data_IF_710773427695
#
_entry.id   IF_710773427695
#
_cell.length_a   1.000
_cell.length_b   1.000
_cell.length_c   1.000
_cell.angle_alpha   90.00
_cell.angle_beta   90.00
_cell.angle_gamma   90.00
#
_symmetry.space_group_name_H-M   'P 1'
#
loop_
_entity.id
_entity.type
_entity.pdbx_description
1 polymer ?
#
# COMPACT_ATOMS: atom_id res chain seq x y z
N UNK A 1 -44.80 -6.44 -17.90
CA UNK A 1 -45.38 -5.57 -20.01
C UNK A 1 -45.05 -4.03 -19.87
N UNK A 2 -43.86 -3.92 -20.67
CA UNK A 2 -43.99 -2.87 -21.82
C UNK A 2 -42.42 -2.53 -21.72
N UNK A 3 -41.98 -3.16 -22.58
CA UNK A 3 -40.67 -3.00 -23.71
C UNK A 3 -40.75 -1.65 -24.06
N UNK A 4 -39.46 -0.92 -23.42
CA UNK A 4 -39.15 0.58 -24.62
C UNK A 4 -38.27 -0.02 -25.00
N UNK A 5 -37.99 0.16 -27.03
CA UNK A 5 -36.64 0.23 -27.71
C UNK A 5 -36.58 1.60 -27.61
N UNK A 6 -34.96 1.91 -27.24
CA UNK A 6 -34.65 3.14 -28.14
C UNK A 6 -33.74 3.16 -29.58
N UNK A 7 -34.16 3.59 -29.99
CA UNK A 7 -33.50 3.32 -31.61
C UNK A 7 -32.29 4.30 -31.92
N UNK A 8 -31.06 3.75 -31.68
CA UNK A 8 -29.99 4.83 -32.18
C UNK A 8 -30.00 5.46 -34.06
N UNK A 9 -30.07 6.60 -33.93
CA UNK A 9 -29.66 7.44 -35.55
C UNK A 9 -28.39 7.75 -35.38
N UNK A 10 -27.87 6.89 -36.24
CA UNK A 10 -26.66 7.54 -36.74
C UNK A 10 -26.50 8.81 -38.26
N UNK A 11 -25.95 9.52 -37.68
CA UNK A 11 -26.20 10.67 -38.57
C UNK A 11 -24.26 10.65 -39.55
N UNK A 12 -24.45 9.99 -40.23
CA UNK A 12 -23.24 10.05 -41.28
C UNK A 12 -22.94 11.45 -42.21
N UNK A 13 -21.80 12.43 -41.69
CA UNK A 13 -21.76 13.58 -42.27
C UNK A 13 -20.75 13.32 -42.87
N UNK A 14 -20.83 13.28 -44.44
CA UNK A 14 -19.53 12.90 -45.18
C UNK A 14 -19.14 14.68 -45.77
N UNK A 15 -17.82 15.02 -45.51
CA UNK A 15 -17.06 16.14 -46.08
C UNK A 15 -16.59 16.23 -47.53
N UNK A 16 -16.61 16.38 -48.57
CA UNK A 16 -15.71 16.36 -49.26
C UNK A 16 -14.81 17.51 -49.52
N UNK A 17 -13.39 16.58 -49.79
CA UNK A 17 -12.52 17.50 -50.04
C UNK A 17 -11.92 18.19 -51.80
N UNK A 18 -12.40 18.91 -51.97
CA UNK A 18 -12.47 19.42 -53.48
C UNK A 18 -10.59 19.50 -53.72
N UNK A 19 -10.10 18.90 -54.00
CA UNK A 19 -8.40 18.78 -54.82
C UNK A 19 -8.26 20.13 -56.02
N UNK A 20 -8.00 21.07 -56.18
CA UNK A 20 -7.63 21.75 -56.91
C UNK A 20 -5.87 21.68 -57.33
N UNK A 21 -5.60 21.17 -58.13
CA UNK A 21 -3.71 21.11 -58.43
C UNK A 21 -3.74 22.39 -59.16
N UNK A 22 -2.44 22.99 -59.21
CA UNK A 22 -1.37 23.79 -60.18
C UNK A 22 -0.25 23.53 -59.38
N UNK A 23 0.97 22.92 -60.86
CA UNK A 23 2.12 22.68 -60.64
C UNK A 23 2.93 24.42 -60.62
N UNK A 24 3.91 24.22 -60.24
CA UNK A 24 4.87 25.43 -60.73
C UNK A 24 6.14 24.79 -59.46
N UNK A 25 7.18 25.24 -60.34
CA UNK A 25 9.46 24.12 -59.79
C UNK A 25 9.52 25.60 -59.30
N UNK A 26 10.39 25.20 -57.99
CA UNK A 26 11.68 25.95 -57.36
C UNK A 26 11.83 26.17 -56.70
N UNK A 27 13.21 25.48 -55.97
CA UNK A 27 14.57 25.74 -55.31
C UNK A 27 14.32 25.94 -53.62
N UNK A 28 15.50 25.03 -53.45
CA UNK A 28 15.41 24.28 -51.94
C UNK A 28 16.24 25.67 -50.72
N UNK A 29 15.29 25.81 -50.08
CA UNK A 29 16.21 26.19 -48.80
C UNK A 29 16.17 25.65 -47.49
N UNK A 30 16.95 24.99 -46.96
CA UNK A 30 16.91 24.31 -45.59
C UNK A 30 16.34 25.44 -44.63
N UNK A 31 15.42 24.66 -44.08
CA UNK A 31 14.14 24.92 -42.84
C UNK A 31 14.91 23.87 -41.49
N UNK A 32 15.85 24.47 -40.61
CA UNK A 32 16.17 24.04 -39.50
C UNK A 32 15.10 23.38 -39.03
N UNK A 33 14.09 22.44 -38.40
CA UNK A 33 13.33 22.05 -37.68
C UNK A 33 13.30 22.71 -36.15
N UNK A 34 12.84 23.63 -35.80
CA UNK A 34 12.08 24.00 -34.95
C UNK A 34 11.42 22.93 -33.89
N UNK A 35 12.59 22.12 -33.08
CA UNK A 35 11.86 21.25 -32.24
C UNK A 35 11.08 21.78 -31.27
N UNK A 36 9.80 22.19 -31.21
CA UNK A 36 8.76 22.96 -30.27
C UNK A 36 8.73 22.18 -29.20
N UNK A 37 9.45 21.92 -28.12
CA UNK A 37 9.28 21.74 -26.46
C UNK A 37 7.81 23.04 -26.06
N UNK A 38 6.79 22.37 -26.05
CA UNK A 38 5.52 22.59 -25.69
C UNK A 38 5.44 22.69 -24.66
N UNK A 39 6.05 23.39 -23.58
CA UNK A 39 5.89 23.26 -22.46
C UNK A 39 4.16 24.56 -22.63
N UNK A 40 3.29 23.62 -22.18
CA UNK A 40 2.04 24.20 -22.47
C UNK A 40 1.68 24.63 -20.73
N UNK A 41 2.56 25.94 -20.31
CA UNK A 41 1.92 26.06 -18.81
C UNK A 41 0.52 26.86 -18.90
N UNK A 42 -0.43 26.38 -17.99
CA UNK A 42 -1.66 27.28 -17.87
C UNK A 42 -1.79 28.55 -17.68
N UNK A 43 -2.48 29.31 -18.41
CA UNK A 43 -3.08 30.65 -17.84
C UNK A 43 -3.96 30.62 -17.19
N UNK A 44 -4.37 30.05 -16.95
CA UNK A 44 -5.68 29.99 -15.99
C UNK A 44 -5.15 30.45 -14.51
N UNK A 45 -5.77 31.09 -13.91
CA UNK A 45 -6.31 30.93 -12.08
C UNK A 45 -6.67 29.79 -11.72
N UNK A 46 -5.48 29.03 -10.99
CA UNK A 46 -5.81 27.45 -10.53
C UNK A 46 -5.47 27.53 -8.88
N UNK A 47 -6.79 27.17 -8.15
CA UNK A 47 -6.56 26.72 -6.76
C UNK A 47 -6.96 25.49 -6.03
N UNK A 48 -5.25 24.65 -5.97
CA UNK A 48 -4.96 23.24 -5.90
C UNK A 48 -5.14 23.09 -4.36
N UNK A 49 -6.19 22.12 -3.59
CA UNK A 49 -5.62 21.85 -2.33
C UNK A 49 -5.16 20.48 -2.33
N UNK A 50 -4.08 20.41 -1.54
CA UNK A 50 -3.49 18.97 -1.33
C UNK A 50 -3.30 18.31 -0.05
N UNK A 51 -3.90 17.10 0.36
CA UNK A 51 -4.08 16.26 1.75
C UNK A 51 -2.34 16.39 1.78
N UNK A 52 -1.62 16.48 2.76
CA UNK A 52 -0.41 16.00 3.50
C UNK A 52 -0.66 15.53 4.77
N UNK A 53 -0.13 14.52 5.41
CA UNK A 53 0.34 14.57 6.61
C UNK A 53 1.57 15.28 7.19
N UNK A 54 1.50 15.74 8.40
CA UNK A 54 2.26 16.45 9.29
C UNK A 54 3.92 16.55 8.73
N UNK A 55 4.14 14.96 8.64
CA UNK A 55 5.78 14.82 8.43
C UNK A 55 6.00 14.91 7.05
N UNK A 56 5.03 14.73 5.85
CA UNK A 56 5.21 15.07 4.44
C UNK A 56 5.41 16.74 4.41
N UNK A 57 4.76 17.66 5.39
CA UNK A 57 4.93 18.92 4.96
C UNK A 57 5.99 19.92 4.22
N UNK A 58 7.14 19.40 5.00
CA UNK A 58 8.41 19.97 4.53
C UNK A 58 9.00 19.31 2.59
N UNK A 59 8.53 18.61 2.74
CA UNK A 59 8.86 17.55 1.23
C UNK A 59 7.29 18.18 0.30
N UNK A 60 6.84 18.31 1.05
CA UNK A 60 5.08 18.84 0.02
C UNK A 60 5.60 20.44 -0.43
N UNK A 61 5.71 21.49 0.45
CA UNK A 61 6.63 22.66 0.50
C UNK A 61 7.24 22.70 -0.57
N UNK A 62 8.50 22.01 -1.10
CA UNK A 62 9.67 21.73 -1.90
C UNK A 62 9.24 21.51 -2.96
N UNK A 63 8.06 20.41 -3.19
CA UNK A 63 7.34 20.62 -4.35
C UNK A 63 6.27 21.59 -5.35
N UNK A 64 5.55 22.18 -3.85
CA UNK A 64 4.84 23.08 -4.55
C UNK A 64 5.49 24.61 -4.66
N UNK A 65 6.68 24.46 -4.22
CA UNK A 65 7.97 25.71 -4.82
C UNK A 65 8.35 25.57 -6.49
N UNK A 66 8.42 23.82 -6.33
CA UNK A 66 8.48 23.64 -8.28
C UNK A 66 7.74 23.87 -8.96
N UNK A 67 6.02 23.57 -8.59
CA UNK A 67 5.06 23.50 -9.59
C UNK A 67 4.82 24.77 -9.74
N UNK A 68 5.05 25.74 -8.47
CA UNK A 68 4.52 27.09 -8.82
C UNK A 68 5.24 27.93 -9.79
N UNK A 69 6.44 27.27 -9.99
CA UNK A 69 7.53 28.00 -10.52
C UNK A 69 7.42 27.27 -12.13
N UNK A 70 6.77 27.12 -12.39
CA UNK A 70 5.79 25.90 -13.85
C UNK A 70 5.11 26.29 -13.71
N UNK A 71 3.76 26.80 -13.15
CA UNK A 71 2.59 27.34 -13.17
C UNK A 71 2.21 28.39 -12.20
N UNK A 72 2.49 29.88 -12.49
CA UNK A 72 3.00 31.14 -12.34
C UNK A 72 1.48 31.15 -11.38
N UNK A 73 0.19 30.82 -12.23
CA UNK A 73 -1.30 31.01 -12.04
C UNK A 73 -1.18 30.57 -10.83
N UNK A 74 -1.08 28.90 -10.23
CA UNK A 74 -1.63 28.20 -9.56
C UNK A 74 -1.37 28.70 -8.44
N UNK A 75 -2.43 28.55 -7.09
CA UNK A 75 -2.36 28.77 -5.93
C UNK A 75 -2.49 27.20 -5.38
N UNK A 76 -1.35 26.70 -4.64
CA UNK A 76 -1.34 25.72 -3.71
C UNK A 76 -1.28 25.94 -2.26
N UNK A 77 -2.46 24.81 -1.79
CA UNK A 77 -2.77 25.15 -0.39
C UNK A 77 -2.69 23.98 0.33
N UNK A 78 -1.51 23.46 0.92
CA UNK A 78 -1.42 21.99 1.54
C UNK A 78 -2.39 22.05 2.97
N UNK A 79 -3.10 20.79 3.03
CA UNK A 79 -4.17 20.78 3.88
C UNK A 79 -3.24 19.40 4.99
N UNK A 80 -2.84 20.08 6.16
CA UNK A 80 -2.52 19.20 7.22
C UNK A 80 -3.60 18.26 7.93
N UNK A 81 -3.60 16.89 7.36
CA UNK A 81 -4.48 16.52 8.11
C UNK A 81 -4.12 14.58 7.54
N UNK A 82 -4.30 13.73 8.75
CA UNK A 82 -3.69 11.87 8.04
C UNK A 82 -4.26 11.49 7.29
N UNK A 83 -3.78 10.90 6.36
CA UNK A 83 -4.30 10.11 5.07
C UNK A 83 -5.59 9.37 5.61
N UNK A 84 -5.67 8.84 6.67
CA UNK A 84 -7.31 7.75 7.12
C UNK A 84 -7.64 8.75 7.60
N UNK A 85 -8.05 9.68 8.10
CA UNK A 85 -8.62 11.04 8.97
C UNK A 85 -9.60 11.39 7.80
N UNK A 86 -8.76 11.95 6.51
CA UNK A 86 -9.32 12.54 5.27
C UNK A 86 -10.04 11.36 4.38
N UNK A 87 -10.10 10.20 4.66
CA UNK A 87 -10.34 9.40 3.76
C UNK A 87 -11.70 9.00 4.90
N UNK A 88 -11.50 9.01 6.19
CA UNK A 88 -12.73 8.78 6.52
C UNK A 88 -13.86 10.19 6.39
N UNK A 89 -13.34 11.42 6.57
CA UNK A 89 -13.86 12.59 5.80
C UNK A 89 -14.68 12.59 4.66
N UNK A 90 -14.00 11.69 3.38
CA UNK A 90 -14.71 11.63 2.06
C UNK A 90 -15.83 10.32 2.43
N UNK A 91 -15.32 9.50 3.12
CA UNK A 91 -16.67 8.45 3.31
C UNK A 91 -17.96 8.99 4.05
N UNK A 92 -18.05 9.86 4.30
CA UNK A 92 -19.07 10.64 5.26
C UNK A 92 -19.87 12.02 4.15
N UNK A 93 -19.01 12.42 3.14
CA UNK A 93 -19.35 13.46 2.33
C UNK A 93 -19.29 12.83 0.78
N UNK A 94 -19.44 14.11 -0.17
CA UNK A 94 -19.15 13.74 -1.43
C UNK A 94 -18.20 14.78 -2.00
N UNK A 95 -17.38 14.72 -3.16
CA UNK A 95 -17.16 15.30 -3.76
C UNK A 95 -17.17 16.56 -3.74
N UNK A 96 -17.83 17.17 -3.55
CA UNK A 96 -18.06 18.67 -3.50
C UNK A 96 -17.59 19.41 -2.09
N UNK A 97 -17.30 18.47 -1.05
CA UNK A 97 -17.21 19.23 0.44
C UNK A 97 -15.43 19.77 -0.21
N UNK A 98 -16.24 20.85 0.10
CA UNK A 98 -14.62 22.07 0.38
C UNK A 98 -13.60 21.22 1.22
N UNK A 99 -13.80 20.45 2.42
CA UNK A 99 -12.97 20.42 3.56
C UNK A 99 -12.11 19.02 2.74
N UNK A 100 -12.59 18.25 1.39
CA UNK A 100 -12.16 17.11 1.36
C UNK A 100 -11.38 18.09 0.20
N UNK A 101 -9.57 17.41 0.19
CA UNK A 101 -8.71 18.26 -0.67
C UNK A 101 -8.74 17.46 -2.50
N UNK A 102 -8.06 18.44 -3.14
CA UNK A 102 -8.27 18.15 -4.82
C UNK A 102 -7.39 16.99 -4.67
N UNK A 103 -5.97 16.91 -4.42
CA UNK A 103 -5.21 15.52 -4.43
C UNK A 103 -4.78 15.33 -2.54
N UNK A 104 -4.82 13.58 -2.97
CA UNK A 104 -4.86 12.89 -1.69
C UNK A 104 -4.42 11.29 -2.02
N UNK A 105 -4.16 11.32 -0.50
CA UNK A 105 -3.12 9.98 -0.55
C UNK A 105 -4.30 8.49 -0.49
N UNK A 106 -4.00 7.58 -0.69
CA UNK A 106 -5.11 6.04 -0.66
C UNK A 106 -4.42 5.08 -0.80
N UNK A 107 -4.41 3.99 0.45
CA UNK A 107 -3.88 2.94 -0.03
C UNK A 107 -4.81 1.87 -1.19
N UNK A 108 -4.49 1.23 -1.74
CA UNK A 108 -5.30 0.26 -3.11
C UNK A 108 -6.40 -0.05 -2.99
N UNK A 109 -6.60 -0.68 -1.64
CA UNK A 109 -7.41 -1.25 -1.28
C UNK A 109 -8.67 -0.22 -0.82
N UNK A 110 -8.53 0.75 -0.82
CA UNK A 110 -9.94 1.70 -0.59
C UNK A 110 -10.42 2.67 -1.60
N UNK A 111 -9.41 2.05 -3.12
CA UNK A 111 -9.76 2.59 -4.13
C UNK A 111 -11.48 2.12 -4.93
N UNK A 112 -12.05 1.10 -4.56
CA UNK A 112 -13.26 0.25 -4.90
C UNK A 112 -14.38 1.24 -4.18
N UNK A 113 -14.09 1.47 -3.08
CA UNK A 113 -15.15 2.23 -2.23
C UNK A 113 -14.98 3.52 -2.47
N UNK A 114 -14.11 4.16 -2.88
CA UNK A 114 -14.13 5.72 -3.59
C UNK A 114 -14.48 5.91 -4.84
N UNK A 115 -14.19 4.78 -5.74
CA UNK A 115 -14.81 4.75 -7.23
C UNK A 115 -16.30 4.64 -7.03
N UNK A 116 -16.41 4.08 -6.47
CA UNK A 116 -18.18 3.42 -6.06
C UNK A 116 -18.67 4.85 -5.87
N UNK A 117 -18.50 5.53 -5.05
CA UNK A 117 -18.74 6.93 -4.44
C UNK A 117 -18.25 8.22 -5.47
N UNK A 118 -18.08 7.67 -6.39
CA UNK A 118 -17.81 8.49 -7.20
C UNK A 118 -16.93 9.94 -7.07
N UNK A 119 -15.52 9.71 -6.32
CA UNK A 119 -14.93 10.53 -5.49
C UNK A 119 -13.81 10.90 -6.30
N UNK A 120 -13.50 10.19 -7.05
CA UNK A 120 -11.83 9.55 -7.90
C UNK A 120 -12.33 10.35 -9.60
N UNK A 121 -11.32 11.44 -9.99
CA UNK A 121 -11.03 11.92 -11.14
C UNK A 121 -10.31 10.41 -11.89
N UNK A 122 -10.98 10.43 -13.30
CA UNK A 122 -9.95 9.81 -13.98
C UNK A 122 -8.40 10.18 -14.67
N UNK A 123 -7.26 9.91 -14.83
CA UNK A 123 -6.15 10.33 -15.29
C UNK A 123 -5.31 9.12 -16.45
N UNK A 124 -4.50 10.02 -16.83
CA UNK A 124 -3.69 9.78 -17.98
C UNK A 124 -2.59 8.92 -17.54
N UNK A 125 -2.60 8.30 -16.63
CA UNK A 125 -1.40 7.48 -15.44
C UNK A 125 -0.77 6.76 -16.01
N UNK A 126 -0.68 6.20 -17.39
CA UNK A 126 -0.11 5.37 -18.15
C UNK A 126 1.04 6.48 -18.93
N UNK A 127 0.43 7.92 -19.20
CA UNK A 127 1.20 8.57 -20.11
C UNK A 127 2.00 9.30 -18.89
N UNK A 128 1.45 9.87 -17.59
CA UNK A 128 2.44 10.17 -16.43
C UNK A 128 3.59 9.66 -15.90
N UNK A 129 3.48 8.05 -16.10
CA UNK A 129 4.09 6.94 -16.08
C UNK A 129 5.98 7.02 -16.96
N UNK A 130 5.16 7.42 -18.09
CA UNK A 130 6.37 7.83 -19.21
C UNK A 130 6.94 8.89 -19.19
N UNK A 131 6.50 9.88 -19.00
CA UNK A 131 6.93 11.14 -17.93
C UNK A 131 7.25 11.00 -17.20
N UNK A 132 7.14 10.62 -16.13
CA UNK A 132 8.14 10.39 -14.64
C UNK A 132 9.73 9.16 -14.87
N UNK A 133 9.11 8.55 -15.48
CA UNK A 133 9.94 7.91 -15.83
C UNK A 133 10.40 6.18 -14.48
N UNK A 134 10.85 5.78 -14.54
CA UNK A 134 11.57 4.44 -13.59
C UNK A 134 10.59 2.91 -13.45
N UNK A 135 9.32 3.42 -14.30
CA UNK A 135 8.42 2.08 -14.02
C UNK A 135 8.75 1.05 -14.93
N UNK A 136 9.32 -0.34 -14.73
CA UNK A 136 9.74 -1.03 -15.19
C UNK A 136 8.81 -2.04 -15.93
N UNK A 137 7.26 -2.30 -15.46
CA UNK A 137 5.90 -2.55 -15.65
C UNK A 137 5.30 -1.82 -15.07
N UNK A 138 4.38 -0.70 -15.66
CA UNK A 138 3.19 -0.38 -15.05
C UNK A 138 2.13 -0.91 -14.55
N UNK A 139 1.46 -1.22 -15.61
CA UNK A 139 0.33 -2.00 -15.97
C UNK A 139 0.41 -3.59 -15.08
N UNK A 140 0.95 -4.21 -14.34
CA UNK A 140 1.69 -5.72 -13.94
C UNK A 140 2.16 -4.88 -12.65
N UNK A 141 2.71 -3.52 -12.15
CA UNK A 141 3.24 -3.13 -10.70
C UNK A 141 1.96 -2.78 -9.97
N UNK A 142 2.42 -1.83 -9.54
CA UNK A 142 1.47 -0.72 -9.00
C UNK A 142 0.19 -0.27 -9.89
N UNK A 143 0.31 0.47 -10.89
CA UNK A 143 -0.20 1.19 -11.81
C UNK A 143 -1.21 0.29 -11.95
N UNK A 144 -1.17 -0.93 -12.09
CA UNK A 144 -2.42 -1.35 -12.25
C UNK A 144 -3.56 -2.00 -10.96
N UNK A 145 -2.96 -1.06 -9.96
CA UNK A 145 -3.74 -1.53 -8.68
C UNK A 145 -4.73 -0.34 -8.47
N UNK A 146 -4.76 0.62 -9.20
CA UNK A 146 -4.96 1.84 -9.46
C UNK A 146 -5.67 2.02 -10.91
N UNK A 147 -6.30 0.83 -11.58
CA UNK A 147 -7.19 1.14 -12.82
C UNK A 147 -8.55 0.03 -12.59
N UNK A 148 -9.45 0.64 -13.08
CA UNK A 148 -10.85 -0.27 -12.60
C UNK A 148 -11.20 0.41 -13.89
N UNK A 149 -11.93 -1.06 -14.91
CA UNK A 149 -12.96 -0.76 -15.97
C UNK A 149 -12.49 0.40 -17.06
N UNK A 150 -11.13 0.19 -16.99
CA UNK A 150 -9.83 0.82 -18.39
C UNK A 150 -9.43 2.23 -18.13
N UNK A 151 -9.68 2.83 -16.54
CA UNK A 151 -9.45 3.76 -16.03
C UNK A 151 -8.63 4.22 -14.99
N UNK A 152 -7.79 4.81 -15.17
CA UNK A 152 -6.70 4.74 -13.68
C UNK A 152 -7.50 6.09 -12.54
N UNK A 153 -7.45 5.61 -11.69
CA UNK A 153 -8.19 6.70 -10.70
C UNK A 153 -7.18 7.24 -9.87
N UNK A 154 -6.12 6.24 -9.85
CA UNK A 154 -5.03 7.09 -8.86
C UNK A 154 -3.74 6.55 -9.45
N UNK A 155 -2.66 7.54 -8.92
CA UNK A 155 -1.03 7.07 -9.72
C UNK A 155 -0.63 6.40 -8.37
N UNK A 156 0.68 5.46 -8.60
CA UNK A 156 1.14 4.70 -7.98
C UNK A 156 1.98 6.06 -6.82
N UNK A 157 2.15 5.57 -5.71
CA UNK A 157 2.86 6.68 -5.11
C UNK A 157 3.86 5.93 -4.48
N UNK A 158 4.12 5.11 -3.34
CA UNK A 158 5.42 4.15 -3.21
C UNK A 158 4.47 2.50 -2.33
N UNK A 159 5.16 1.89 -2.75
CA UNK A 159 5.25 0.53 -2.41
C UNK A 159 5.18 -0.16 -0.73
N UNK A 160 4.33 -1.30 -0.54
CA UNK A 160 4.00 -1.14 0.94
C UNK A 160 4.23 -2.56 1.08
N UNK A 161 5.04 -2.67 2.17
CA UNK A 161 5.05 -4.23 2.54
C UNK A 161 5.91 -4.32 4.00
N UNK A 162 6.16 -4.93 4.95
CA UNK A 162 6.79 -5.81 5.97
C UNK A 162 8.29 -6.18 6.42
N UNK A 163 8.87 -5.48 6.45
CA UNK A 163 10.50 -6.13 6.86
C UNK A 163 10.42 -6.88 8.79
N UNK A 164 11.49 -6.59 8.98
CA UNK A 164 11.86 -7.75 10.40
C UNK A 164 13.13 -6.29 10.87
N UNK A 165 12.60 -5.55 11.96
CA UNK A 165 13.94 -4.76 12.57
C UNK A 165 14.16 -5.74 14.23
N UNK A 166 15.52 -5.99 14.15
CA UNK A 166 16.57 -6.83 15.06
C UNK A 166 16.89 -5.53 15.99
N UNK A 167 16.69 -6.12 17.11
CA UNK A 167 17.72 -5.47 18.39
C UNK A 167 18.84 -6.35 18.42
N UNK A 168 19.71 -6.01 18.06
CA UNK A 168 20.84 -6.52 18.19
C UNK A 168 21.57 -6.91 19.56
N UNK A 169 21.31 -5.84 20.37
CA UNK A 169 21.66 -6.61 22.13
C UNK A 169 21.04 -7.44 23.02
N UNK A 170 19.34 -7.74 22.21
CA UNK A 170 18.70 -8.18 22.76
C UNK A 170 18.60 -9.40 22.32
N UNK A 171 18.69 -9.86 21.03
CA UNK A 171 19.33 -11.29 20.20
C UNK A 171 20.48 -11.77 20.74
N UNK A 172 21.76 -10.95 21.29
CA UNK A 172 22.93 -11.46 21.45
C UNK A 172 22.57 -11.50 23.28
N UNK A 173 21.99 -10.81 23.97
CA UNK A 173 21.62 -11.38 25.76
C UNK A 173 20.67 -13.22 25.56
N UNK A 174 19.84 -13.14 24.00
CA UNK A 174 19.03 -14.51 23.88
C UNK A 174 19.93 -15.70 23.38
N UNK A 175 21.11 -15.12 22.92
CA UNK A 175 21.89 -16.23 21.87
C UNK A 175 21.13 -16.53 20.85
N UNK A 176 20.34 -15.76 19.52
CA UNK A 176 19.89 -15.96 18.93
C UNK A 176 20.58 -15.45 17.61
N UNK A 177 21.09 -16.30 16.96
CA UNK A 177 21.61 -15.58 15.57
C UNK A 177 20.91 -15.15 14.34
N UNK A 178 20.95 -13.91 13.87
CA UNK A 178 20.25 -12.85 13.05
C UNK A 178 21.03 -12.28 12.13
N UNK A 179 22.20 -13.53 11.45
CA UNK A 179 22.73 -13.85 10.14
C UNK A 179 21.80 -14.80 9.20
N UNK A 180 21.21 -15.30 10.22
CA UNK A 180 20.61 -16.62 9.23
C UNK A 180 18.98 -16.24 9.72
N UNK A 181 18.26 -17.31 8.86
CA UNK A 181 17.03 -17.19 8.58
C UNK A 181 16.58 -16.99 10.38
N UNK A 182 16.01 -16.68 10.72
CA UNK A 182 15.18 -16.58 12.55
C UNK A 182 13.87 -17.56 12.09
N UNK A 183 13.93 -18.74 12.69
CA UNK A 183 12.76 -19.27 12.74
C UNK A 183 11.55 -18.98 13.86
N UNK A 184 10.42 -18.76 13.44
CA UNK A 184 9.53 -17.58 14.79
C UNK A 184 9.42 -18.94 15.82
N UNK A 185 9.01 -20.17 15.17
CA UNK A 185 8.31 -21.74 16.32
C UNK A 185 9.57 -22.09 17.05
N UNK A 186 11.06 -22.02 16.80
CA UNK A 186 11.89 -22.23 17.59
C UNK A 186 12.43 -21.00 18.87
N UNK A 187 11.50 -19.80 18.94
CA UNK A 187 11.69 -18.81 19.44
C UNK A 187 11.18 -19.00 20.78
N UNK A 188 10.95 -18.32 21.95
CA UNK A 188 10.31 -18.35 23.20
C UNK A 188 9.11 -17.51 22.70
N UNK A 189 7.74 -17.61 23.24
CA UNK A 189 7.14 -16.60 23.18
C UNK A 189 6.99 -15.39 22.89
N UNK A 190 7.97 -14.66 23.26
CA UNK A 190 8.71 -13.72 24.11
C UNK A 190 10.00 -12.83 22.77
N UNK A 191 9.96 -13.73 22.34
CA UNK A 191 11.68 -13.18 21.81
C UNK A 191 11.71 -12.82 20.36
N UNK A 192 9.77 -13.16 19.84
CA UNK A 192 9.56 -12.46 18.61
C UNK A 192 8.34 -11.43 18.58
N UNK A 193 7.78 -10.69 18.61
CA UNK A 193 6.46 -9.88 18.81
C UNK A 193 5.81 -9.47 18.06
N UNK A 194 4.77 -9.77 17.25
CA UNK A 194 3.44 -9.15 16.63
C UNK A 194 2.07 -9.65 16.61
N UNK A 195 1.76 -8.55 15.97
CA UNK A 195 -0.23 -8.64 16.11
C UNK A 195 -0.77 -9.61 15.49
N UNK A 196 -0.64 -10.78 15.79
CA UNK A 196 -0.69 -11.70 14.24
C UNK A 196 -2.29 -11.84 14.36
N UNK A 197 -3.09 -11.33 15.60
CA UNK A 197 -4.60 -11.04 15.35
C UNK A 197 -5.12 -9.50 14.38
N UNK A 198 -4.40 -8.79 14.09
CA UNK A 198 -4.54 -8.15 13.22
C UNK A 198 -4.43 -8.44 11.41
N UNK A 199 -5.42 -8.03 10.99
CA UNK A 199 -4.92 -9.55 9.52
C UNK A 199 -4.06 -8.28 8.69
N UNK A 200 -3.54 -6.89 9.04
CA UNK A 200 -2.25 -6.87 8.04
C UNK A 200 -0.69 -7.60 8.48
N UNK A 201 -1.07 -7.46 9.94
CA UNK A 201 0.58 -8.19 10.40
C UNK A 201 0.11 -10.43 10.07
N UNK A 202 -1.09 -10.51 10.41
CA UNK A 202 -1.79 -12.19 10.39
C UNK A 202 -1.38 -12.24 8.83
N UNK A 203 -1.84 -11.83 7.69
CA UNK A 203 -1.58 -12.40 6.53
C UNK A 203 0.28 -12.73 5.93
N UNK A 204 1.11 -12.32 6.49
CA UNK A 204 2.38 -12.66 6.34
C UNK A 204 2.48 -14.65 6.99
N UNK A 205 1.76 -14.47 8.01
CA UNK A 205 1.73 -16.03 7.99
C UNK A 205 1.33 -16.77 7.23
N UNK A 206 -0.27 -16.22 6.89
CA UNK A 206 -0.79 -16.97 5.83
C UNK A 206 -0.86 -17.22 4.55
N UNK A 207 -0.10 -16.15 3.96
CA UNK A 207 1.03 -16.25 2.51
C UNK A 207 1.89 -17.19 2.57
N UNK A 208 2.15 -17.80 3.86
CA UNK A 208 3.62 -18.22 3.21
C UNK A 208 3.32 -19.63 3.48
N UNK A 209 2.17 -19.92 3.69
CA UNK A 209 1.35 -21.76 3.21
C UNK A 209 0.14 -21.28 2.04
N UNK A 210 0.04 -20.59 1.62
CA UNK A 210 -1.09 -20.89 0.64
C UNK A 210 -2.37 -20.39 1.30
N UNK A 211 -2.47 -20.06 2.76
CA UNK A 211 -3.75 -20.05 3.13
C UNK A 211 -4.68 -18.80 2.89
N UNK A 212 -5.68 -18.61 2.11
CA UNK A 212 -6.39 -17.57 1.34
C UNK A 212 -7.24 -17.28 2.44
N UNK A 213 -7.28 -15.90 2.89
CA UNK A 213 -8.41 -15.59 3.90
C UNK A 213 -9.79 -15.01 2.96
N UNK A 214 -9.35 -15.02 1.83
CA UNK A 214 -10.56 -14.52 1.18
C UNK A 214 -9.98 -14.28 -0.50
N UNK A 215 -10.53 -14.85 -1.69
CA UNK A 215 -9.82 -14.70 -3.15
C UNK A 215 -11.11 -14.59 -3.91
N UNK A 216 -10.95 -14.86 -5.48
CA UNK A 216 -11.98 -15.75 -5.94
C UNK A 216 -11.11 -16.80 -6.85
N UNK A 217 -12.15 -17.89 -7.38
CA UNK A 217 -11.20 -18.96 -7.36
C UNK A 217 -11.44 -18.53 -9.31
N UNK A 218 -11.23 -19.95 -9.97
CA UNK A 218 -11.19 -20.02 -11.61
C UNK A 218 -12.40 -19.64 -12.41
N UNK A 219 -13.52 -20.09 -10.98
CA UNK A 219 -14.81 -19.47 -11.76
C UNK A 219 -15.65 -18.20 -11.55
N UNK A 220 -14.21 -17.13 -10.65
CA UNK A 220 -14.55 -16.01 -10.06
C UNK A 220 -15.39 -16.14 -9.10
N UNK A 221 -15.96 -17.17 -8.50
CA UNK A 221 -16.87 -17.32 -7.54
C UNK A 221 -15.72 -16.75 -6.05
N UNK A 222 -16.02 -16.12 -4.95
CA UNK A 222 -15.28 -16.09 -3.87
C UNK A 222 -15.50 -17.06 -2.53
N UNK A 223 -14.41 -17.37 -2.30
CA UNK A 223 -13.94 -18.57 -1.63
C UNK A 223 -13.16 -17.97 -0.29
N UNK A 224 -12.71 -18.89 0.74
CA UNK A 224 -11.37 -18.79 1.54
C UNK A 224 -11.31 -20.18 2.38
N UNK A 225 -10.02 -20.18 2.43
CA UNK A 225 -9.89 -21.24 2.74
C UNK A 225 -9.99 -21.61 4.42
N UNK A 226 -10.26 -20.90 5.46
CA UNK A 226 -10.58 -20.72 6.72
C UNK A 226 -12.15 -21.61 6.61
N UNK A 227 -12.76 -21.69 5.20
CA UNK A 227 -13.71 -22.58 5.67
C UNK A 227 -13.73 -24.10 5.59
N UNK A 228 -12.89 -24.35 5.04
CA UNK A 228 -12.49 -25.88 4.84
C UNK A 228 -12.49 -26.57 6.39
N UNK A 229 -12.75 -27.67 6.11
CA UNK A 229 -12.66 -28.60 7.61
C UNK A 229 -11.35 -28.77 8.04
N UNK A 230 -11.16 -29.00 9.45
CA UNK A 230 -9.49 -28.84 9.88
C UNK A 230 -9.07 -30.32 8.73
N UNK A 231 -9.75 -31.58 8.58
CA UNK A 231 -9.19 -32.84 7.38
C UNK A 231 -8.72 -32.20 6.20
N UNK A 232 -9.16 -31.59 5.79
CA UNK A 232 -8.64 -30.80 4.53
C UNK A 232 -8.30 -29.79 4.61
N UNK A 233 -7.24 -29.56 5.35
CA UNK A 233 -6.63 -28.17 5.31
C UNK A 233 -4.85 -29.33 5.21
N UNK A 234 -3.70 -28.79 4.37
CA UNK A 234 -2.61 -29.06 4.18
C UNK A 234 -2.05 -29.21 5.20
N UNK A 235 -0.77 -29.99 5.35
CA UNK A 235 0.19 -30.15 6.68
C UNK A 235 0.58 -28.80 6.82
N UNK A 236 1.05 -28.37 6.22
CA UNK A 236 1.56 -26.53 6.60
C UNK A 236 0.80 -25.94 7.28
N UNK A 237 -0.59 -26.17 6.56
CA UNK A 237 -1.47 -25.17 6.89
C UNK A 237 -2.18 -25.04 8.22
N UNK A 238 -2.39 -26.69 8.79
CA UNK A 238 -2.18 -26.91 9.83
C UNK A 238 -0.91 -26.61 10.92
N UNK A 239 -0.01 -27.00 10.62
CA UNK A 239 1.04 -26.55 11.25
C UNK A 239 1.32 -25.17 11.46
N UNK A 240 0.80 -24.10 10.36
CA UNK A 240 0.15 -22.49 10.71
C UNK A 240 -0.56 -22.44 12.04
N UNK A 241 -1.65 -23.19 11.76
CA UNK A 241 -2.76 -22.89 13.24
C UNK A 241 -2.23 -23.68 14.66
N UNK A 242 -1.03 -24.57 14.48
CA UNK A 242 -0.18 -25.09 15.34
C UNK A 242 0.61 -24.07 16.26
N UNK A 243 0.94 -23.76 15.40
CA UNK A 243 2.38 -22.21 15.50
C UNK A 243 1.56 -21.18 16.41
N UNK A 244 0.33 -20.51 15.63
CA UNK A 244 -0.10 -19.86 16.73
C UNK A 244 -1.25 -20.06 17.78
N UNK A 245 -1.55 -21.19 17.91
CA UNK A 245 -2.00 -21.62 18.78
C UNK A 245 -0.82 -21.68 20.33
N UNK A 246 0.11 -21.86 19.91
CA UNK A 246 0.95 -22.09 20.55
C UNK A 246 1.68 -20.38 21.33
N UNK A 247 2.02 -19.70 20.10
CA UNK A 247 1.80 -17.91 20.78
C UNK A 247 0.93 -17.43 21.45
N UNK A 248 -0.14 -17.74 21.19
CA UNK A 248 -1.17 -17.39 21.86
C UNK A 248 -1.11 -18.46 23.44
N UNK A 249 -1.26 -19.34 23.24
CA UNK A 249 -0.88 -20.16 24.72
C UNK A 249 0.22 -19.90 25.58
N UNK A 250 1.19 -19.61 24.63
CA UNK A 250 2.41 -18.85 25.64
C UNK A 250 2.30 -17.21 26.44
N UNK A 251 1.64 -16.40 25.33
CA UNK A 251 1.12 -15.19 26.17
C UNK A 251 0.29 -15.58 26.81
N UNK A 252 -0.97 -16.26 26.77
CA UNK A 252 -1.77 -16.81 27.86
C UNK A 252 -1.66 -16.63 29.37
N UNK A 253 -1.04 -17.74 29.44
CA UNK A 253 -0.05 -18.82 30.58
C UNK A 253 0.66 -18.00 31.30
N UNK A 254 1.20 -16.41 30.62
CA UNK A 254 1.89 -15.52 31.24
C UNK A 254 1.33 -14.17 31.08
N UNK A 255 0.15 -14.26 31.23
CA UNK A 255 -0.82 -13.40 31.34
C UNK A 255 -0.09 -11.95 30.51
N UNK A 256 0.92 -11.80 29.46
CA UNK A 256 0.82 -10.88 28.77
C UNK A 256 -0.27 -10.02 28.15
N UNK A 257 0.10 -8.78 27.63
CA UNK A 257 -1.23 -7.56 26.99
C UNK A 257 -1.01 -8.00 25.66
N UNK A 258 -0.45 -9.19 24.64
CA UNK A 258 -0.17 -9.12 23.34
C UNK A 258 -1.40 -9.64 22.60
N UNK A 259 -2.70 -9.98 23.45
CA UNK A 259 -3.83 -10.63 22.63
C UNK A 259 -4.89 -9.31 23.16
N UNK A 260 -4.48 -8.46 23.48
CA UNK A 260 -5.24 -7.17 23.66
C UNK A 260 -5.09 -6.02 22.76
N UNK A 261 -6.06 -6.27 21.79
CA UNK A 261 -5.95 -5.03 20.33
C UNK A 261 -5.32 -3.38 21.35
N UNK A 262 -6.06 -3.39 22.11
CA UNK A 262 -5.61 -1.33 22.88
C UNK A 262 -4.43 -1.85 23.27
N UNK A 263 -3.83 -3.03 23.64
CA UNK A 263 -2.49 -2.87 24.73
C UNK A 263 -1.27 -3.25 23.74
N UNK A 264 -1.46 -4.18 23.15
CA UNK A 264 -0.46 -5.10 21.98
C UNK A 264 0.62 -4.36 21.60
N UNK A 265 0.30 -2.99 20.67
CA UNK A 265 1.46 -2.28 20.11
C UNK A 265 2.43 -1.42 21.54
N UNK A 266 1.69 -1.00 22.76
CA UNK A 266 2.67 -0.58 23.62
C UNK A 266 3.19 -1.63 23.91
N UNK A 267 2.97 -3.14 24.68
CA UNK A 267 3.45 -4.23 24.69
C UNK A 267 4.71 -4.82 23.99
N UNK A 268 4.56 -4.64 22.56
CA UNK A 268 5.59 -5.38 21.50
C UNK A 268 6.87 -3.69 21.82
N UNK A 269 6.25 -2.83 21.80
CA UNK A 269 7.30 -1.61 22.01
C UNK A 269 8.13 -1.84 23.63
N UNK A 270 7.78 -2.08 24.58
CA UNK A 270 8.16 -1.94 25.80
C UNK A 270 9.28 -3.50 25.33
N UNK A 271 8.82 -4.39 25.04
CA UNK A 271 9.68 -5.38 24.90
C UNK A 271 10.51 -5.31 24.14
N UNK A 272 10.26 -4.65 22.94
CA UNK A 272 11.31 -4.14 22.21
C UNK A 272 12.40 -3.43 22.39
N UNK A 273 12.37 -2.24 23.27
CA UNK A 273 13.36 -2.12 23.78
C UNK A 273 14.96 -2.55 24.47
N UNK A 274 15.52 -2.18 24.67
CA UNK A 274 16.80 -2.80 24.83
C UNK A 274 16.97 -2.82 26.16
N UNK A 275 17.61 -4.20 26.14
CA UNK A 275 17.14 -4.74 27.65
C UNK A 275 15.56 -5.67 27.60
N UNK A 276 14.98 -5.66 26.93
CA UNK A 276 13.77 -6.58 27.00
C UNK A 276 13.98 -8.04 26.53
N UNK A 277 12.59 -8.69 25.98
CA UNK A 277 12.78 -9.84 25.38
C UNK A 277 12.91 -9.99 23.73
N UNK A 278 12.00 -9.03 23.70
CA UNK A 278 11.81 -8.86 22.43
C UNK A 278 12.85 -9.07 21.24
N UNK A 279 13.67 -9.91 20.13
CA UNK A 279 14.73 -9.65 19.53
C UNK A 279 14.13 -9.21 18.06
N UNK A 280 12.67 -9.78 17.89
CA UNK A 280 12.43 -9.06 16.16
C UNK A 280 10.90 -8.64 16.43
N UNK A 281 11.14 -7.29 16.04
CA UNK A 281 10.01 -6.10 15.37
C UNK A 281 9.22 -6.86 13.95
N UNK A 282 8.25 -6.75 13.64
CA UNK A 282 8.02 -7.12 12.47
C UNK A 282 7.06 -5.51 12.37
N UNK A 283 7.39 -4.79 11.42
CA UNK A 283 6.74 -3.40 10.97
C UNK A 283 7.45 -3.25 9.83
N UNK A 284 6.46 -2.23 9.27
CA UNK A 284 7.03 -1.33 7.64
C UNK A 284 7.68 -0.62 7.73
N UNK A 285 8.51 0.03 6.50
CA UNK A 285 9.67 1.01 6.51
C UNK A 285 9.31 2.47 7.37
N UNK A 286 7.75 2.35 7.44
CA UNK A 286 7.02 3.72 8.17
C UNK A 286 7.73 4.08 9.85
N UNK A 287 8.04 2.48 10.48
CA UNK A 287 8.22 2.62 11.93
C UNK A 287 9.83 2.87 11.88
N UNK A 288 10.71 2.68 11.10
CA UNK A 288 12.45 3.01 10.86
C UNK A 288 12.82 4.35 12.09
N UNK A 289 12.04 5.15 12.09
CA UNK A 289 12.55 6.40 13.02
C UNK A 289 11.62 6.12 14.61
N UNK A 290 10.65 5.63 15.20
CA UNK A 290 10.44 5.50 16.12
C UNK A 290 10.96 3.89 16.75
N UNK A 291 11.18 2.86 15.86
CA UNK A 291 11.84 1.55 16.04
C UNK A 291 13.52 2.20 16.90
N UNK A 292 13.94 3.54 15.89
CA UNK A 292 15.23 3.38 16.25
C UNK A 292 15.32 4.01 17.59
N UNK A 293 14.33 4.62 17.92
CA UNK A 293 14.07 5.43 19.45
C UNK A 293 13.73 4.64 20.32
N UNK A 294 12.97 3.61 20.42
CA UNK A 294 13.36 1.55 21.25
C UNK A 294 14.45 1.58 21.13
N UNK A 295 15.29 1.37 20.46
CA UNK A 295 16.79 0.83 20.57
C UNK A 295 17.74 1.58 20.91
N UNK A 296 17.72 2.74 20.95
CA UNK A 296 18.89 3.68 21.14
C UNK A 296 19.64 4.08 20.28
N UNK A 297 19.66 3.29 19.60
CA UNK A 297 21.09 3.41 18.50
C UNK A 297 20.68 3.16 17.06
N UNK A 298 21.19 3.61 16.34
CA UNK A 298 21.36 2.65 14.99
C UNK A 298 21.82 1.30 14.73
N UNK A 299 23.26 1.76 15.33
CA UNK A 299 23.99 0.73 15.59
C UNK A 299 23.88 -0.82 16.35
N UNK A 300 22.58 -0.42 17.20
CA UNK A 300 22.00 -1.75 17.95
C UNK A 300 20.46 -1.81 17.17
N UNK A 301 20.35 -1.81 15.77
CA UNK A 301 19.65 -1.63 15.05
C UNK A 301 19.66 -2.97 13.77
N UNK A 302 19.54 -4.19 13.06
CA UNK A 302 19.64 -4.83 12.16
C UNK A 302 18.29 -4.82 11.46
N UNK A 303 18.40 -4.52 10.15
CA UNK A 303 17.24 -4.78 9.05
C UNK A 303 17.33 -5.86 8.45
N UNK A 304 16.26 -6.31 8.36
CA UNK A 304 16.32 -7.64 7.63
C UNK A 304 14.44 -7.74 6.75
N UNK A 305 15.13 -8.40 5.56
CA UNK A 305 13.75 -9.02 4.77
C UNK A 305 12.43 -9.95 5.61
N UNK A 306 11.14 -9.42 5.30
CA UNK A 306 10.59 -10.41 6.20
C UNK A 306 10.95 -11.84 5.67
N UNK A 307 11.16 -12.29 4.79
CA UNK A 307 11.40 -13.54 4.42
C UNK A 307 12.88 -14.31 4.71
N UNK A 308 13.22 -13.48 5.44
CA UNK A 308 14.09 -13.98 6.25
C UNK A 308 13.72 -14.94 7.51
N UNK A 309 12.43 -14.44 8.32
CA UNK A 309 11.71 -14.74 9.00
C UNK A 309 11.12 -16.03 8.92
N UNK A 310 10.99 -17.01 9.30
CA UNK A 310 11.15 -18.25 8.66
C UNK A 310 9.64 -18.99 9.94
N UNK A 311 8.52 -19.54 9.45
CA UNK A 311 7.67 -20.00 10.33
C UNK A 311 7.07 -21.55 10.25
N UNK A 312 7.40 -22.64 10.73
CA UNK A 312 7.59 -23.75 10.47
C UNK A 312 8.43 -23.91 8.87
N UNK A 313 9.48 -23.07 9.29
CA UNK A 313 10.35 -23.30 7.51
C UNK A 313 10.01 -22.66 6.44
N UNK A 314 8.71 -21.73 5.98
CA UNK A 314 8.07 -21.35 5.66
C UNK A 314 8.41 -20.06 5.52
N UNK A 315 9.49 -19.15 4.82
CA UNK A 315 9.62 -17.66 4.80
C UNK A 315 8.16 -17.02 4.86
N UNK A 316 8.06 -16.16 5.72
CA UNK A 316 7.51 -15.09 5.43
C UNK A 316 6.87 -14.45 4.39
N UNK A 317 5.39 -14.04 4.25
CA UNK A 317 5.25 -13.28 2.87
C UNK A 317 4.37 -12.39 2.92
N UNK A 318 4.11 -10.98 3.23
CA UNK A 318 3.21 -9.98 3.30
C UNK A 318 3.23 -9.81 1.06
N UNK A 319 2.17 -8.86 1.19
CA UNK A 319 1.26 -8.66 0.29
C UNK A 319 2.60 -7.29 -0.83
N UNK A 320 2.05 -7.24 -1.98
CA UNK A 320 2.52 -6.69 -2.80
C UNK A 320 1.32 -5.18 -2.80
N UNK A 321 1.31 -4.10 -1.67
CA UNK A 321 1.17 -3.44 -1.39
C UNK A 321 1.62 -1.85 -1.62
N UNK A 322 0.50 -0.96 -1.98
CA UNK A 322 0.89 -0.18 -1.41
C UNK A 322 -0.39 1.18 -2.28
N UNK A 323 0.51 2.66 -1.98
CA UNK A 323 -0.39 3.85 -1.75
C UNK A 323 -0.55 4.52 -3.52
N UNK A 324 -1.39 5.08 -3.84
CA UNK A 324 -1.80 5.94 -4.80
C UNK A 324 -1.92 7.43 -4.28
N UNK A 325 -2.02 8.29 -5.47
CA UNK A 325 -2.41 9.76 -5.15
C UNK A 325 -3.54 9.82 -6.24
N UNK A 326 -4.75 9.96 -5.79
CA UNK A 326 -5.70 10.13 -5.92
C UNK A 326 -6.40 12.16 -6.41
N UNK A 327 -7.03 11.96 -7.44
CA UNK A 327 -7.40 13.78 -7.57
C UNK A 327 -9.06 13.46 -7.47
N UNK A 328 -9.21 14.25 -7.05
CA UNK A 328 -10.80 14.38 -6.60
C UNK A 328 -11.64 14.98 -8.06
N UNK A 329 -12.81 14.13 -8.23
CA UNK A 329 -13.79 14.23 -9.12
C UNK A 329 -14.03 15.46 -9.84
N UNK A 330 -14.44 16.90 -8.37
CA UNK A 330 -14.64 17.46 -8.61
C UNK A 330 -13.58 18.64 -10.10
N UNK A 331 -12.27 18.06 -9.81
CA UNK A 331 -11.50 18.90 -10.59
C UNK A 331 -11.53 18.47 -12.44
N UNK A 332 -12.21 17.69 -12.75
CA UNK A 332 -12.65 17.09 -13.96
C UNK A 332 -13.14 17.48 -14.78
N UNK A 333 -13.92 18.67 -14.59
CA UNK A 333 -14.42 19.68 -15.34
C UNK A 333 -13.67 20.51 -15.70
N UNK A 334 -12.55 20.80 -14.99
CA UNK A 334 -11.78 21.93 -15.18
C UNK A 334 -10.02 21.14 -15.14
N UNK A 335 -9.49 21.37 -17.06
CA UNK A 335 -8.52 20.93 -17.47
C UNK A 335 -7.24 21.74 -16.76
N UNK A 336 -7.53 22.82 -16.56
CA UNK A 336 -6.43 23.74 -15.79
C UNK A 336 -5.85 23.12 -14.80
N UNK A 337 -7.11 22.60 -13.78
CA UNK A 337 -6.69 22.13 -12.64
C UNK A 337 -6.45 20.86 -12.39
N UNK A 338 -7.26 19.58 -12.87
CA UNK A 338 -6.19 18.85 -13.65
C UNK A 338 -4.76 18.62 -14.55
N UNK A 339 -4.46 19.40 -15.04
CA UNK A 339 -2.99 19.67 -15.60
C UNK A 339 -2.39 20.03 -14.09
N UNK A 340 -2.12 20.70 -13.75
CA UNK A 340 -1.96 21.51 -11.85
C UNK A 340 -1.59 19.87 -11.26
N UNK A 341 -2.66 19.50 -11.28
CA UNK A 341 -2.55 18.23 -10.23
C UNK A 341 -1.89 17.19 -10.54
N UNK A 342 -1.49 16.63 -11.59
CA UNK A 342 -1.16 15.67 -12.14
C UNK A 342 0.46 16.05 -12.14
N UNK A 343 0.54 17.26 -12.50
CA UNK A 343 2.18 17.80 -12.76
C UNK A 343 2.43 17.93 -10.85
N UNK A 344 1.36 18.10 -9.86
CA UNK A 344 1.75 17.89 -8.72
C UNK A 344 2.47 16.30 -8.30
N UNK A 345 1.68 15.83 -8.20
CA UNK A 345 1.47 14.18 -8.35
C UNK A 345 2.68 13.61 -9.00
N UNK A 346 3.14 13.77 -10.40
CA UNK A 346 4.23 13.49 -10.91
C UNK A 346 5.64 14.30 -9.98
N UNK A 347 5.64 15.25 -9.58
CA UNK A 347 6.62 15.83 -9.27
C UNK A 347 7.21 15.09 -7.76
N UNK A 348 5.94 14.93 -6.82
CA UNK A 348 6.24 13.97 -5.61
C UNK A 348 6.43 12.61 -5.87
N UNK A 349 6.20 12.14 -7.07
CA UNK A 349 7.02 10.77 -7.01
C UNK A 349 7.91 10.81 -8.30
N UNK A 350 8.78 11.97 -8.24
CA UNK A 350 9.97 11.94 -9.22
C UNK A 350 11.12 11.13 -8.44
N UNK A 351 11.63 10.25 -9.26
CA UNK A 351 13.03 9.58 -8.52
C UNK A 351 13.80 10.50 -8.38
N UNK A 352 14.19 11.26 -9.06
CA UNK A 352 15.29 11.89 -8.27
C UNK A 352 15.18 13.02 -7.12
N UNK A 353 13.69 12.99 -6.48
CA UNK A 353 13.75 13.26 -5.27
C UNK A 353 13.09 12.27 -4.01
N UNK A 354 13.94 11.21 -4.59
CA UNK A 354 13.56 9.88 -3.70
C UNK A 354 13.65 9.97 -2.38
N UNK A 355 14.95 10.19 -2.07
CA UNK A 355 15.61 10.56 -0.93
C UNK A 355 14.47 11.43 0.21
N UNK A 356 14.64 12.28 -0.36
CA UNK A 356 14.03 13.48 0.36
C UNK A 356 12.39 12.81 0.53
N UNK A 357 11.84 12.44 -0.40
CA UNK A 357 10.59 11.70 0.37
C UNK A 357 10.47 10.43 1.30
N UNK A 358 11.95 10.04 1.15
CA UNK A 358 12.13 8.50 2.19
C UNK A 358 12.53 9.42 3.60
N UNK A 359 13.07 10.80 3.28
CA UNK A 359 13.43 11.56 4.93
C UNK A 359 12.04 11.57 5.44
N UNK A 360 11.42 12.69 4.89
CA UNK A 360 9.97 12.65 5.81
C UNK A 360 8.96 12.32 5.71
N UNK A 361 9.05 10.61 4.53
CA UNK A 361 8.01 9.88 4.71
C UNK A 361 7.72 8.74 5.05
N UNK A 362 9.43 8.11 5.02
CA UNK A 362 9.72 6.36 5.10
C UNK A 362 8.82 5.84 3.97
N UNK A 363 8.62 6.76 2.90
CA UNK A 363 7.98 5.61 1.65
C UNK A 363 8.96 5.25 0.77
N UNK A 364 8.46 4.68 0.38
CA UNK A 364 9.67 3.70 -0.78
C UNK A 364 8.83 3.48 -1.93
N UNK A 365 9.70 4.53 -3.09
CA UNK A 365 8.62 4.63 -4.31
C UNK A 365 9.13 2.98 -5.53
N UNK A 366 7.87 3.09 -6.22
CA UNK A 366 8.20 1.68 -7.18
C UNK A 366 8.77 1.89 -7.80
N UNK A 367 9.07 3.10 -8.71
CA UNK A 367 9.99 3.73 -9.89
C UNK A 367 10.98 3.95 -9.71
N UNK A 368 11.65 4.08 -8.37
CA UNK A 368 12.89 4.35 -8.17
C UNK A 368 13.93 2.87 -7.71
N UNK A 369 15.28 2.88 -7.76
CA UNK A 369 16.25 1.98 -8.01
C UNK A 369 17.13 2.93 -6.17
N UNK A 370 18.04 1.39 -5.93
CA UNK A 370 18.46 1.95 -4.71
C UNK A 370 19.79 2.88 -5.14
N UNK A 371 20.36 2.96 -6.68
CA UNK A 371 21.19 4.06 -7.06
C UNK A 371 20.38 5.65 -6.67
N UNK A 372 19.22 5.44 -6.42
CA UNK A 372 18.47 6.97 -6.40
C UNK A 372 18.48 7.25 -5.29
N UNK A 373 18.55 6.23 -3.74
CA UNK A 373 18.68 6.40 -2.53
C UNK A 373 19.78 6.18 -1.80
N UNK A 374 21.14 6.69 -2.86
CA UNK A 374 22.34 6.20 -2.15
C UNK A 374 23.31 7.12 -0.97
N UNK A 375 22.28 8.62 -1.39
CA UNK A 375 22.94 9.74 -0.32
C UNK A 375 22.00 9.61 0.80
N UNK A 376 21.58 8.50 0.79
CA UNK A 376 20.62 7.90 2.83
C UNK A 376 21.39 7.62 3.38
N UNK A 377 21.26 8.11 4.94
CA UNK A 377 22.41 7.24 6.06
C UNK A 377 22.11 5.56 5.73
N UNK A 378 23.54 5.02 6.46
CA UNK A 378 23.09 3.25 6.31
C UNK A 378 22.14 2.57 6.33
N UNK A 379 21.27 2.99 7.78
CA UNK A 379 20.25 2.42 8.31
C UNK A 379 18.57 2.37 7.53
N UNK A 380 18.76 3.97 7.05
CA UNK A 380 17.94 3.72 5.50
C UNK A 380 18.20 3.19 4.74
N UNK A 381 19.14 2.74 3.90
CA UNK A 381 19.72 2.19 2.67
C UNK A 381 19.11 0.76 2.99
N UNK A 382 19.58 0.53 4.27
CA UNK A 382 19.23 -1.13 4.22
C UNK A 382 17.55 -1.21 5.03
N UNK A 383 17.10 -0.28 5.19
CA UNK A 383 15.32 -0.26 5.38
C UNK A 383 14.42 -0.22 3.94
N UNK A 384 15.32 0.28 2.94
CA UNK A 384 14.98 0.31 1.60
C UNK A 384 15.16 -0.83 1.04
N UNK A 385 16.87 -1.40 0.97
CA UNK A 385 16.93 -2.76 0.75
C UNK A 385 15.94 -3.65 1.00
N UNK A 386 15.87 -3.87 2.25
CA UNK A 386 14.88 -5.02 3.06
C UNK A 386 13.60 -4.85 2.69
N UNK A 387 13.15 -3.97 2.48
CA UNK A 387 11.29 -3.18 1.72
C UNK A 387 11.55 -4.28 0.32
N UNK A 388 12.43 -3.48 -0.74
CA UNK A 388 12.39 -3.91 -2.34
C UNK A 388 12.80 -5.54 -1.98
N UNK A 389 13.56 -6.48 -1.50
CA UNK A 389 13.98 -7.79 -1.00
C UNK A 389 12.22 -8.58 -0.50
N UNK A 390 11.51 -7.74 0.40
CA UNK A 390 10.52 -8.29 0.77
C UNK A 390 9.76 -8.38 -0.30
N UNK A 391 9.39 -7.00 -0.79
CA UNK A 391 8.21 -6.93 -2.22
C UNK A 391 8.93 -8.01 -3.02
N UNK A 392 9.53 -8.15 -3.42
CA UNK A 392 10.07 -8.94 -4.96
C UNK A 392 9.26 -10.50 -4.79
N UNK A 393 9.43 -10.92 -3.13
CA UNK A 393 8.42 -12.22 -2.80
C UNK A 393 7.74 -12.19 -2.39
N UNK A 394 6.70 -10.87 -2.39
CA UNK A 394 5.21 -10.74 -1.47
C UNK A 394 4.11 -11.17 -2.79
N UNK A 395 3.23 -11.88 -1.75
CA UNK A 395 2.15 -12.25 -3.31
C UNK A 395 1.30 -11.11 -3.05
N UNK A 396 0.20 -11.12 -4.49
CA UNK A 396 -0.50 -10.05 -4.69
C UNK A 396 -1.64 -9.97 -3.60
N UNK A 397 -1.69 -8.65 -3.67
CA UNK A 397 -3.18 -8.09 -2.46
C UNK A 397 -3.90 -8.44 -3.23
N UNK A 398 -5.21 -8.80 -2.33
CA UNK A 398 -6.30 -8.65 -2.76
C UNK A 398 -7.73 -7.38 -3.05
N UNK A 399 -7.69 -6.87 -3.84
CA UNK A 399 -7.90 -5.58 -4.46
C UNK A 399 -9.74 -5.84 -4.64
N UNK A 400 -10.22 -6.51 -4.02
CA UNK A 400 -12.23 -5.76 -4.26
C UNK A 400 -12.63 -5.51 -2.56
N UNK A 401 -13.84 -5.03 -3.07
CA UNK A 401 -14.64 -4.24 -2.15
C UNK A 401 -14.92 -5.78 -0.78
N UNK A 402 -14.99 -6.47 -1.31
CA UNK A 402 -15.64 -7.79 -0.23
C UNK A 402 -14.55 -8.34 0.53
N UNK A 403 -13.27 -7.67 0.13
CA UNK A 403 -12.10 -8.18 1.38
C UNK A 403 -12.13 -7.29 2.63
N UNK A 404 -12.71 -6.07 2.64
CA UNK A 404 -13.08 -5.06 3.60
C UNK A 404 -13.65 -5.93 4.90
N UNK A 405 -14.58 -7.11 4.90
CA UNK A 405 -14.70 -8.24 5.85
C UNK A 405 -13.76 -9.12 6.26
N UNK A 406 -12.53 -8.93 5.83
CA UNK A 406 -11.67 -9.81 5.92
C UNK A 406 -10.85 -9.32 7.82
N UNK A 407 -10.85 -8.12 7.82
CA UNK A 407 -10.34 -7.29 8.81
C UNK A 407 -10.74 -7.46 10.08
N UNK A 408 -11.86 -7.04 10.37
CA UNK A 408 -12.81 -7.34 11.67
C UNK A 408 -12.65 -9.32 11.55
N UNK A 409 -13.24 -9.95 10.54
CA UNK A 409 -13.78 -11.16 10.55
C UNK A 409 -12.31 -12.22 11.02
N UNK A 410 -11.18 -11.90 10.81
CA UNK A 410 -9.99 -12.35 11.22
C UNK A 410 -9.12 -11.78 12.39
N UNK A 411 -9.51 -10.58 12.84
CA UNK A 411 -9.34 -9.95 14.42
C UNK A 411 -10.35 -10.45 15.35
N UNK A 412 -11.29 -10.61 15.43
CA UNK A 412 -12.19 -11.28 15.90
C UNK A 412 -11.94 -12.67 16.44
N UNK A 413 -11.72 -13.45 14.99
CA UNK A 413 -11.45 -14.98 14.99
C UNK A 413 -10.15 -14.96 16.26
N UNK A 414 -9.20 -14.72 15.84
CA UNK A 414 -8.34 -14.84 17.03
C UNK A 414 -8.46 -14.02 18.28
N UNK A 415 -8.73 -13.01 18.74
CA UNK A 415 -8.87 -12.66 19.71
C UNK A 415 -10.04 -13.30 20.69
N UNK A 416 -11.03 -14.23 19.72
CA UNK A 416 -12.02 -15.02 20.47
C UNK A 416 -11.45 -15.87 21.56
N UNK A 417 -10.20 -16.63 21.13
CA UNK A 417 -9.66 -17.22 21.68
C UNK A 417 -9.46 -17.19 23.32
N UNK A 418 -9.13 -15.84 23.61
CA UNK A 418 -8.55 -15.32 25.60
C UNK A 418 -10.27 -15.71 25.60
N UNK A 419 -11.17 -15.97 25.19
CA UNK A 419 -12.69 -15.85 25.58
C UNK A 419 -13.16 -17.24 25.79
N UNK A 420 -12.67 -18.13 24.39
CA UNK A 420 -12.97 -19.70 24.11
C UNK A 420 -12.07 -20.82 24.62
N UNK A 421 -11.02 -20.24 25.13
CA UNK A 421 -10.39 -21.16 25.85
C UNK A 421 -9.57 -22.17 25.53
N UNK A 422 -9.64 -22.83 23.69
CA UNK A 422 -9.71 -23.49 22.92
C UNK A 422 -8.82 -24.38 23.88
N UNK A 423 -8.39 -25.84 23.67
CA UNK A 423 -7.73 -26.64 24.06
C UNK A 423 -6.30 -27.33 23.41
N UNK A 424 -6.64 -26.84 21.84
CA UNK A 424 -6.04 -27.48 21.03
C UNK A 424 -6.19 -26.35 19.76
N UNK A 425 -4.51 -26.86 18.70
CA UNK A 425 -4.62 -26.27 17.31
C UNK A 425 -6.48 -26.38 16.59
N UNK A 426 -6.43 -27.88 16.92
CA UNK A 426 -7.79 -27.82 15.80
C UNK A 426 -8.99 -26.64 16.19
N UNK A 427 -9.41 -26.62 17.54
CA UNK A 427 -10.47 -26.26 18.65
C UNK A 427 -10.21 -24.38 17.81
N UNK A 428 -8.59 -23.94 18.26
CA UNK A 428 -8.53 -22.38 17.72
C UNK A 428 -8.47 -22.72 16.51
N UNK A 429 -8.67 -23.64 15.58
CA UNK A 429 -9.15 -23.17 14.41
C UNK A 429 -10.54 -23.16 13.95
N UNK A 430 -11.60 -23.82 14.89
CA UNK A 430 -12.34 -24.18 14.73
C UNK A 430 -13.34 -22.43 15.13
N UNK A 431 -12.89 -21.54 15.64
CA UNK A 431 -13.54 -20.16 15.82
C UNK A 431 -12.92 -19.49 15.10
N UNK A 432 -11.98 -19.88 14.12
CA UNK A 432 -11.28 -18.84 12.67
C UNK A 432 -12.76 -19.75 11.41
N UNK A 433 -12.82 -20.59 11.65
CA UNK A 433 -13.89 -21.65 10.75
C UNK A 433 -15.22 -21.02 10.74
N UNK A 434 -15.73 -21.04 11.60
CA UNK A 434 -16.73 -20.49 12.17
C UNK A 434 -16.87 -18.60 11.58
N UNK A 435 -15.83 -17.82 12.17
CA UNK A 435 -16.39 -16.48 12.16
C UNK A 435 -15.85 -16.10 10.39
N UNK A 436 -15.19 -17.51 9.59
CA UNK A 436 -15.28 -16.65 8.36
C UNK A 436 -16.57 -17.47 7.49
N UNK A 437 -17.33 -18.59 7.96
CA UNK A 437 -18.16 -19.29 7.35
C UNK A 437 -19.75 -18.09 7.59
N UNK A 438 -19.17 -17.28 8.82
CA UNK A 438 -20.15 -16.37 8.99
C UNK A 438 -20.25 -15.25 8.11
N UNK A 439 -18.71 -14.69 7.53
CA UNK A 439 -18.46 -13.70 6.66
C UNK A 439 -18.87 -14.03 5.22
N UNK A 440 -18.47 -15.52 5.14
CA UNK A 440 -18.79 -15.88 3.69
C UNK A 440 -20.44 -16.14 3.61
N UNK A 441 -21.21 -16.39 4.06
CA UNK A 441 -22.69 -16.58 4.13
C UNK A 441 -23.19 -14.92 4.05
N UNK A 442 -23.04 -13.94 3.86
CA UNK A 442 -23.05 -12.59 3.47
C UNK A 442 -22.91 -12.16 2.29
N UNK A 443 -21.99 -12.96 1.42
CA UNK A 443 -22.22 -12.86 -0.08
C UNK A 443 -22.80 -13.62 -0.35
N UNK A 444 -23.65 -14.70 -0.28
CA UNK A 444 -24.47 -15.58 -0.86
C UNK A 444 -26.26 -15.12 -1.15
#
# INVERSE_FOLDING_TARGET
>A
MKKLLVTLLVAATSINFVACGSSDKGESSKGEGSVSTGSSATDEKVTLKVQAEKEWIPYYEKVKETIVEKYPNATIELVETGSFDHLDTIDKTDATNSDVADVFALPADRLYGLAKNQVLAAMPADEMAKEVGGFADFDNGLGGNFEIDGEYLAFPYNIETLVGYVNVENAKAANIDTTQNIEFTDLEYNQILTTVHDAWYGVAFTNSVGFELLNFDDSKELYSTATKEWADLTDEQKALFEGLYNYWKGHKENNTSLWDKDAAAGYIDEQFKTGGSDVVKIDGPWATNSVKELVGSADNMQIIPLSQITFNGQPLKHWKGGWGLGINARCEDNEAQMEVAEAFIKEIVNPANAKELFDATGKVLENATIDDYKDVDELQLKVIEATYASYEVAENRPLFSEYGQVWDTWQNALLSWSAKNPANAEEAYKEVKASFDGMMANFN
#
